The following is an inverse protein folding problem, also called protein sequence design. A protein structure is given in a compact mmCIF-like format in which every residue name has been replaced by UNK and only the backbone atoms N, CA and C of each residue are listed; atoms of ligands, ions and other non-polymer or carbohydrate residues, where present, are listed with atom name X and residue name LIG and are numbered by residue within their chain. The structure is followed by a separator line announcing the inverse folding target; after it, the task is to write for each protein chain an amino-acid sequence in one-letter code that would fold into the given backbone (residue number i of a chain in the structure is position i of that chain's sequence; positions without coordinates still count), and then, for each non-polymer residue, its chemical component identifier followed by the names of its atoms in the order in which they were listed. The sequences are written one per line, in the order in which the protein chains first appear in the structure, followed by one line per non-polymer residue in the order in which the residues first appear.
data_IF_174090026296
#
_entry.id   IF_174090026296
#
_cell.length_a   1.000
_cell.length_b   1.000
_cell.length_c   1.000
_cell.angle_alpha   90.00
_cell.angle_beta   90.00
_cell.angle_gamma   90.00
#
_symmetry.space_group_name_H-M   'P 1'
#
loop_
_entity.id
_entity.type
_entity.pdbx_description
1 polymer ?
#
# COMPACT_ATOMS: atom_id res chain seq x y z
N UNK A 1 -8.85 -37.67 4.05
CA UNK A 1 -8.81 -36.56 3.62
C UNK A 1 -9.75 -35.67 4.05
N UNK A 2 -9.71 -34.80 4.39
CA UNK A 2 -10.66 -33.32 4.97
C UNK A 2 -10.16 -32.62 3.99
N UNK A 3 -11.10 -32.34 3.23
CA UNK A 3 -11.13 -30.85 2.35
C UNK A 3 -11.76 -30.03 3.51
N UNK A 4 -11.03 -29.61 4.16
CA UNK A 4 -11.67 -28.03 4.98
C UNK A 4 -12.29 -27.35 4.18
N UNK A 5 -13.30 -27.57 3.50
CA UNK A 5 -13.84 -26.43 3.12
C UNK A 5 -13.92 -24.78 3.48
N UNK A 6 -12.85 -24.07 4.06
CA UNK A 6 -12.32 -23.24 4.36
C UNK A 6 -13.69 -22.01 3.53
N UNK A 7 -14.51 -21.81 4.18
CA UNK A 7 -15.49 -20.49 3.42
C UNK A 7 -14.75 -19.70 2.72
N UNK A 8 -15.36 -19.52 1.20
CA UNK A 8 -14.41 -18.77 -0.01
C UNK A 8 -14.56 -17.52 0.81
N UNK A 9 -13.61 -16.67 0.98
CA UNK A 9 -13.68 -15.84 2.05
C UNK A 9 -13.95 -14.52 1.55
N UNK A 10 -15.32 -14.11 2.03
CA UNK A 10 -15.68 -12.92 1.67
C UNK A 10 -15.17 -11.55 2.02
N UNK A 11 -15.34 -10.90 1.20
CA UNK A 11 -14.88 -9.21 1.29
C UNK A 11 -13.49 -9.32 1.08
N UNK A 12 -13.09 -8.76 0.63
CA UNK A 12 -11.19 -8.42 0.40
C UNK A 12 -10.81 -8.23 1.75
N UNK A 13 -10.24 -9.55 2.26
CA UNK A 13 -9.31 -9.99 3.61
C UNK A 13 -8.02 -9.22 3.30
N UNK A 14 -8.25 -8.12 3.22
CA UNK A 14 -6.86 -6.89 2.87
C UNK A 14 -6.58 -6.02 3.95
N UNK A 15 -5.72 -6.23 4.91
CA UNK A 15 -5.67 -4.93 6.00
C UNK A 15 -5.68 -3.76 5.54
N UNK A 16 -5.72 -2.71 6.26
CA UNK A 16 -5.47 -1.29 6.32
C UNK A 16 -3.37 -1.31 5.75
N UNK A 17 -2.42 -2.15 6.61
CA UNK A 17 -0.99 -2.30 6.35
C UNK A 17 -0.85 -2.93 5.01
N UNK A 18 -1.31 -4.03 4.49
CA UNK A 18 -1.41 -4.65 3.66
C UNK A 18 -1.37 -3.43 2.03
N UNK A 19 -2.71 -2.84 2.21
CA UNK A 19 -2.94 -2.19 1.36
C UNK A 19 -2.03 -0.91 0.95
N UNK A 20 -1.63 -0.29 2.54
CA UNK A 20 -0.83 0.71 2.22
C UNK A 20 0.79 0.54 1.81
N UNK A 21 1.52 -1.06 1.97
CA UNK A 21 2.46 -1.72 1.52
C UNK A 21 2.07 -1.18 0.17
N UNK A 22 1.27 -2.11 -0.17
CA UNK A 22 1.25 -1.77 -1.78
C UNK A 22 1.04 -0.47 -3.11
N UNK A 23 0.37 0.12 -2.13
CA UNK A 23 -0.03 1.29 -2.93
C UNK A 23 1.28 2.16 -2.55
N UNK A 24 2.56 2.07 -1.48
CA UNK A 24 3.72 2.90 -1.43
C UNK A 24 4.49 2.48 -2.35
N UNK A 25 4.58 0.90 -2.61
CA UNK A 25 5.04 0.34 -3.89
C UNK A 25 4.95 0.84 -5.14
N UNK A 26 3.66 0.97 -5.49
CA UNK A 26 2.69 1.74 -6.68
C UNK A 26 3.13 3.11 -7.14
N UNK A 27 3.36 4.09 -5.71
CA UNK A 27 3.77 5.28 -5.65
C UNK A 27 5.43 5.40 -6.13
N UNK A 28 6.37 4.31 -5.54
CA UNK A 28 7.71 4.33 -6.09
C UNK A 28 7.61 3.99 -7.24
N UNK A 29 7.18 3.68 -7.92
CA UNK A 29 7.01 2.43 -9.62
C UNK A 29 6.74 3.55 -9.95
N UNK A 30 5.80 4.48 -9.85
CA UNK A 30 5.22 6.33 -10.39
C UNK A 30 6.59 7.28 -10.24
N UNK A 31 7.39 7.11 -8.82
CA UNK A 31 7.99 7.83 -9.01
C UNK A 31 9.03 7.43 -7.96
N UNK A 32 10.62 7.71 -8.74
CA UNK A 32 11.65 7.43 -8.11
C UNK A 32 11.71 7.15 -6.76
N UNK A 33 11.43 8.13 -6.09
CA UNK A 33 11.76 8.07 -4.60
C UNK A 33 10.88 9.34 -3.87
N UNK A 34 10.16 9.40 -2.78
CA UNK A 34 9.28 9.66 -1.98
C UNK A 34 10.07 10.22 -0.30
N UNK A 35 9.07 10.91 0.32
CA UNK A 35 9.43 11.18 1.95
C UNK A 35 8.04 11.05 2.29
N UNK A 36 7.65 11.13 3.68
CA UNK A 36 6.29 10.35 4.88
C UNK A 36 5.76 11.24 4.06
N UNK A 37 5.61 12.65 3.94
CA UNK A 37 4.65 13.87 3.71
C UNK A 37 4.00 13.71 2.21
N UNK A 38 5.00 13.05 0.99
CA UNK A 38 4.58 13.23 -0.43
C UNK A 38 3.68 11.70 -0.55
N UNK A 39 3.91 10.73 0.50
CA UNK A 39 2.74 9.41 0.79
C UNK A 39 1.66 9.74 1.39
N UNK A 40 1.52 10.88 1.92
CA UNK A 40 0.40 11.08 2.92
C UNK A 40 -0.19 12.45 1.71
N UNK A 41 0.04 12.69 0.94
CA UNK A 41 -0.53 13.98 0.11
C UNK A 41 -1.15 13.17 -0.98
N UNK A 42 -0.68 11.89 -1.52
CA UNK A 42 -0.87 10.81 -2.76
C UNK A 42 -2.11 10.07 -2.00
N UNK A 43 -1.99 9.34 -0.60
CA UNK A 43 -3.01 8.93 0.31
C UNK A 43 -4.45 9.54 -0.32
N UNK A 44 -4.22 10.89 0.60
CA UNK A 44 -5.24 11.97 0.42
C UNK A 44 -6.21 12.07 -0.71
N UNK A 45 -5.45 11.90 -1.48
CA UNK A 45 -6.38 12.07 -3.24
C UNK A 45 -6.32 11.00 -3.26
N UNK A 46 -6.63 9.52 -3.36
CA UNK A 46 -7.50 8.11 -3.42
C UNK A 46 -8.35 8.14 -3.14
N UNK A 47 -9.24 8.37 -2.01
CA UNK A 47 -10.10 8.41 -1.56
C UNK A 47 -10.64 9.24 -1.36
N UNK A 48 -12.36 9.78 -0.69
CA UNK A 48 -12.25 10.53 -0.53
C UNK A 48 -12.67 10.41 1.75
N UNK A 49 -12.37 8.97 1.29
CA UNK A 49 -13.37 8.29 2.58
C UNK A 49 -12.29 7.69 3.41
N UNK A 50 -10.84 7.32 2.61
CA UNK A 50 -10.39 6.24 3.55
C UNK A 50 -8.76 6.97 3.33
N UNK A 51 -7.66 6.80 4.53
CA UNK A 51 -6.42 7.04 3.97
C UNK A 51 -5.57 6.55 5.68
N UNK A 52 -4.41 6.02 4.96
CA UNK A 52 -3.99 5.02 6.53
C UNK A 52 -3.58 6.24 7.50
N UNK A 53 -4.04 5.71 9.44
CA UNK A 53 -3.19 6.47 9.87
C UNK A 53 -1.88 6.93 9.98
N UNK A 54 -1.21 8.06 10.26
CA UNK A 54 -0.34 8.78 9.81
C UNK A 54 1.01 7.53 11.10
N UNK A 55 0.59 7.12 11.83
CA UNK A 55 1.37 5.70 12.58
C UNK A 55 1.51 4.70 11.99
N UNK A 56 0.21 3.94 11.01
CA UNK A 56 0.34 3.00 10.42
C UNK A 56 1.42 3.13 8.97
N UNK A 57 1.28 4.78 8.11
CA UNK A 57 2.15 4.68 7.15
C UNK A 57 3.47 4.94 7.35
N UNK A 58 3.99 5.27 9.05
CA UNK A 58 5.30 5.30 9.51
C UNK A 58 5.76 3.63 9.67
N UNK A 59 4.75 3.29 10.39
CA UNK A 59 5.74 1.98 10.84
C UNK A 59 5.40 0.81 9.74
N UNK A 60 4.40 0.84 8.66
CA UNK A 60 4.71 0.57 7.28
C UNK A 60 6.23 0.63 6.60
N UNK A 61 6.48 1.95 6.51
CA UNK A 61 7.54 2.46 5.37
C UNK A 61 8.62 1.77 6.50
N UNK A 62 8.79 1.86 7.56
CA UNK A 62 9.53 1.00 8.81
C UNK A 62 9.47 -0.54 8.56
N UNK A 63 8.98 -1.16 8.58
CA UNK A 63 8.67 -2.44 7.76
C UNK A 63 9.51 -2.91 6.81
N UNK A 64 8.98 -1.89 5.56
CA UNK A 64 9.52 -2.79 4.67
C UNK A 64 10.45 -1.98 4.45
N UNK A 65 11.28 -1.16 4.86
CA UNK A 65 12.40 -0.90 4.82
C UNK A 65 13.50 -1.90 5.76
N UNK A 66 13.25 -2.70 6.80
CA UNK A 66 13.87 -3.68 7.57
C UNK A 66 13.57 -5.34 6.67
N UNK A 67 12.48 -5.38 5.70
CA UNK A 67 12.28 -6.47 4.97
C UNK A 67 13.32 -6.22 3.41
N UNK A 68 13.70 -5.02 3.41
CA UNK A 68 14.62 -4.65 2.61
C UNK A 68 14.04 -4.50 1.14
N UNK A 69 12.97 -4.04 1.08
CA UNK A 69 11.89 -4.32 -0.39
C UNK A 69 12.22 -2.51 -0.12
N UNK A 70 12.47 -1.49 0.78
CA UNK A 70 12.99 -0.09 0.02
C UNK A 70 14.39 0.00 0.71
N UNK A 71 14.81 0.86 0.03
CA UNK A 71 16.11 1.87 0.79
C UNK A 71 15.55 3.07 1.28
N UNK A 72 16.44 3.52 2.10
CA UNK A 72 16.23 4.67 2.97
C UNK A 72 17.55 5.65 2.86
N UNK A 73 16.91 6.88 3.03
CA UNK A 73 18.50 7.71 2.71
C UNK A 73 18.18 8.99 3.36
N UNK A 74 19.03 9.73 4.23
CA UNK A 74 19.05 10.26 5.35
C UNK A 74 19.25 11.96 4.76
N UNK A 75 18.22 12.96 4.63
CA UNK A 75 17.95 14.44 4.74
C UNK A 75 17.89 15.29 5.47
N UNK A 76 17.86 16.49 4.97
CA UNK A 76 17.32 17.67 6.02
C UNK A 76 16.09 18.44 5.02
N UNK A 77 15.45 18.75 5.22
CA UNK A 77 14.18 19.39 5.06
C UNK A 77 14.79 20.65 4.57
N UNK A 78 15.68 21.27 5.07
CA UNK A 78 16.08 23.17 4.93
C UNK A 78 17.60 22.38 5.58
N UNK A 79 18.49 22.54 4.04
CA UNK A 79 20.00 22.88 4.54
C UNK A 79 21.03 24.04 5.31
N UNK A 80 19.68 25.16 5.11
CA UNK A 80 20.21 26.36 6.54
C UNK A 80 20.27 26.23 7.82
N UNK A 81 18.95 25.66 8.00
CA UNK A 81 18.16 25.34 9.17
C UNK A 81 18.61 23.73 10.00
N UNK A 82 19.04 23.33 9.41
CA UNK A 82 19.30 21.67 9.79
C UNK A 82 18.59 20.91 11.03
N UNK A 83 17.33 21.08 11.00
CA UNK A 83 16.57 21.17 12.10
C UNK A 83 15.40 20.10 12.01
N UNK A 84 15.31 19.89 10.93
CA UNK A 84 14.15 18.65 10.68
C UNK A 84 14.56 17.57 9.56
N UNK A 85 14.97 16.12 9.84
CA UNK A 85 15.54 15.13 9.63
C UNK A 85 14.50 14.53 8.70
N UNK A 86 14.80 14.40 7.14
CA UNK A 86 13.49 13.43 6.55
C UNK A 86 14.19 12.25 6.23
N UNK A 87 13.44 11.42 5.65
CA UNK A 87 13.92 10.02 4.47
C UNK A 87 13.24 9.73 3.71
N UNK A 88 14.23 10.16 2.48
CA UNK A 88 13.93 9.86 1.48
C UNK A 88 13.54 7.86 1.21
N UNK A 89 12.61 7.53 0.40
CA UNK A 89 12.76 5.97 0.15
C UNK A 89 12.75 6.15 -1.36
N UNK A 90 13.34 4.81 -1.72
CA UNK A 90 13.47 4.73 -3.24
C UNK A 90 12.87 3.05 -2.91
N UNK A 91 12.54 2.38 -3.93
CA UNK A 91 12.14 0.71 -4.18
C UNK A 91 13.22 -0.10 -4.47
N UNK A 92 13.95 -1.05 -4.11
CA UNK A 92 14.76 -2.27 -4.27
C UNK A 92 14.62 -3.01 -5.46
N UNK A 93 15.47 -3.86 -5.67
CA UNK A 93 14.88 -4.85 -6.70
C UNK A 93 14.20 -5.90 -6.11
N UNK A 94 14.08 -6.08 -5.17
CA UNK A 94 13.28 -6.93 -3.63
C UNK A 94 12.25 -6.12 -3.62
N UNK A 95 12.08 -4.79 -3.57
CA UNK A 95 10.81 -4.29 -3.80
C UNK A 95 9.98 -4.37 -4.95
N UNK A 96 10.73 -4.31 -6.00
CA UNK A 96 9.71 -4.50 -7.43
C UNK A 96 9.70 -5.81 -7.93
N UNK A 97 10.45 -6.85 -7.28
CA UNK A 97 9.85 -7.97 -7.35
C UNK A 97 9.01 -8.21 -6.69
N UNK A 98 8.29 -8.01 -5.60
CA UNK A 98 7.61 -8.39 -4.60
C UNK A 98 5.91 -7.33 -5.14
N UNK A 99 6.02 -6.13 -5.69
CA UNK A 99 5.08 -5.04 -6.17
C UNK A 99 4.51 -6.06 -7.42
N UNK A 100 5.17 -6.81 -8.64
CA UNK A 100 4.55 -7.17 -9.57
C UNK A 100 3.87 -8.59 -9.16
N UNK A 101 4.64 -9.14 -7.52
CA UNK A 101 3.54 -10.33 -7.29
C UNK A 101 2.19 -10.14 -6.64
N UNK A 102 2.20 -8.87 -5.33
CA UNK A 102 1.36 -8.26 -5.15
C UNK A 102 0.32 -7.55 -6.34
N UNK A 103 0.39 -7.19 -7.29
CA UNK A 103 -0.13 -6.69 -8.13
C UNK A 103 -0.72 -7.82 -8.55
N UNK A 104 -0.16 -8.97 -9.37
CA UNK A 104 -1.06 -10.09 -9.64
C UNK A 104 -2.01 -10.72 -8.88
N UNK A 105 -2.05 -11.12 -7.63
CA UNK A 105 -2.49 -11.43 -6.30
C UNK A 105 -3.57 -10.51 -6.38
N UNK A 106 -3.66 -9.03 -5.96
CA UNK A 106 -4.34 -8.49 -5.58
C UNK A 106 -5.41 -7.99 -6.66
N UNK A 107 -5.16 -7.85 -8.36
CA UNK A 107 -5.98 -7.77 -8.96
C UNK A 107 -7.25 -9.09 -9.13
N UNK A 108 -6.62 -10.01 -9.31
CA UNK A 108 -7.43 -10.77 -8.66
C UNK A 108 -8.52 -11.14 -8.12
N UNK A 109 -8.13 -10.78 -6.66
CA UNK A 109 -9.18 -10.24 -5.55
C UNK A 109 -10.09 -9.07 -6.01
N UNK A 110 -9.32 -8.17 -6.42
CA UNK A 110 -10.16 -7.17 -6.80
C UNK A 110 -11.09 -7.10 -7.66
N UNK A 111 -11.28 -7.80 -8.82
CA UNK A 111 -11.99 -8.34 -9.68
C UNK A 111 -13.17 -9.21 -9.46
N UNK A 112 -12.71 -10.40 -8.24
CA UNK A 112 -13.56 -11.04 -7.31
C UNK A 112 -15.02 -10.37 -7.10
N UNK A 113 -14.55 -9.07 -6.30
CA UNK A 113 -15.27 -8.26 -5.17
C UNK A 113 -15.77 -7.15 -6.11
N UNK A 114 -15.36 -6.66 -6.86
CA UNK A 114 -16.40 -5.96 -8.10
C UNK A 114 -17.31 -6.91 -8.34
N UNK A 115 -17.10 -7.79 -8.61
CA UNK A 115 -18.24 -8.35 -9.39
C UNK A 115 -19.40 -9.18 -8.50
N UNK A 116 -18.56 -9.56 -7.28
CA UNK A 116 -19.90 -9.73 -5.87
C UNK A 116 -20.81 -8.25 -5.65
N UNK A 117 -20.01 -7.29 -5.77
CA UNK A 117 -20.74 -5.86 -5.00
C UNK A 117 -21.23 -6.14 -6.01
N UNK A 118 -21.36 -5.82 -7.25
CA UNK A 118 -22.10 -5.46 -8.63
C UNK A 118 -23.56 -6.23 -8.72
N UNK A 119 -23.24 -7.64 -8.31
CA UNK A 119 -24.52 -8.73 -8.42
C UNK A 119 -25.59 -8.49 -7.23
N UNK A 120 -24.74 -7.95 -5.95
CA UNK A 120 -25.88 -7.24 -5.08
C UNK A 120 -26.23 -6.24 -4.98
N UNK A 121 -25.65 -5.63 -5.67
CA UNK A 121 -25.94 -4.01 -5.96
C UNK A 121 -27.45 -3.88 -7.06
N UNK A 122 -27.23 -4.84 -7.75
CA UNK A 122 -28.30 -5.02 -8.54
C UNK A 122 -29.25 -6.22 -8.16
N UNK A 123 -28.94 -6.97 -7.36
CA UNK A 123 -30.16 -8.00 -6.49
C UNK A 123 -30.88 -6.94 -5.34
N UNK A 124 -30.30 -6.40 -4.49
CA UNK A 124 -31.25 -5.51 -3.47
C UNK A 124 -31.26 -4.20 -3.78
N UNK A 125 -31.10 -3.50 -4.80
CA UNK A 125 -31.33 -2.18 -5.15
C UNK A 125 -31.94 -1.47 -6.60
N UNK A 126 -31.83 -2.43 -7.61
CA UNK A 126 -32.56 -3.11 -8.92
C UNK A 126 -33.46 -3.68 -9.23
#
# INVERSE_FOLDING_TARGET
MSHKNNPKKFALNMSAAQFTKFYILHLLHKRNSMISEHFKEEFSKLTGNWQPAPSTLLDTLHDMHEEGLLQRTEDYKSHEKKRQKVYWYRVTPKGEEEFEVLKKHYKMLFDEQIHILNKIMKEVYQ
#
